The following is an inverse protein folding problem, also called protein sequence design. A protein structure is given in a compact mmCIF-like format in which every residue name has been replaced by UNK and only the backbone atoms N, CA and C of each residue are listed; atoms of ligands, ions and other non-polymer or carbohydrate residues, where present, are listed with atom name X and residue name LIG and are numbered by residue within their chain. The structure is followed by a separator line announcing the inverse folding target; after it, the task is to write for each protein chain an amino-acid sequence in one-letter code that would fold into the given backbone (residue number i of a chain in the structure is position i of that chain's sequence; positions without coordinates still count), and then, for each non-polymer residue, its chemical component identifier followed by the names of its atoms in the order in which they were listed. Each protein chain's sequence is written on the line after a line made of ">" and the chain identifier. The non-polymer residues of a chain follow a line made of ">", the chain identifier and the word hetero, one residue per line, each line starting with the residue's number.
data_IF_833921061341
#
_entry.id   IF_833921061341
#
_cell.length_a   1.000
_cell.length_b   1.000
_cell.length_c   1.000
_cell.angle_alpha   90.00
_cell.angle_beta   90.00
_cell.angle_gamma   90.00
#
_symmetry.space_group_name_H-M   'P 1'
#
loop_
_entity.id
_entity.type
_entity.pdbx_description
1 polymer ?
#
# COMPACT_ATOMS: atom_id res chain seq x y z
N UNK A 1 -10.61 -2.69 -3.66
CA UNK A 1 -9.66 -3.43 -2.61
C UNK A 1 -8.05 -2.99 -3.03
N UNK A 2 -7.42 -3.04 -1.48
CA UNK A 2 -6.18 -1.98 -1.15
C UNK A 2 -4.94 -2.97 -1.59
N UNK A 3 -4.31 -2.76 -1.96
CA UNK A 3 -2.66 -3.48 -2.42
C UNK A 3 -1.88 -2.88 -1.99
N UNK A 4 -0.86 -3.61 -1.19
CA UNK A 4 0.77 -2.71 -0.50
C UNK A 4 1.98 -3.49 -0.90
N UNK A 5 2.37 -2.80 -1.81
CA UNK A 5 3.67 -3.54 -2.58
C UNK A 5 4.68 -3.02 -1.18
N UNK A 6 4.90 -3.62 -0.39
CA UNK A 6 6.49 -3.94 0.30
C UNK A 6 7.36 -4.35 0.11
N UNK A 7 8.54 -4.44 0.63
CA UNK A 7 9.82 -5.39 0.67
C UNK A 7 9.88 -5.28 2.16
N UNK A 8 11.04 -6.46 2.51
CA UNK A 8 11.60 -6.94 4.13
C UNK A 8 12.36 -5.46 4.29
N UNK A 9 12.32 -5.41 5.42
CA UNK A 9 13.55 -4.64 6.34
C UNK A 9 13.00 -3.56 5.92
N UNK A 10 11.87 -2.53 5.89
CA UNK A 10 11.09 -1.12 5.40
C UNK A 10 10.57 -1.38 6.66
N UNK A 11 10.59 -0.12 7.91
CA UNK A 11 9.99 0.63 8.74
C UNK A 11 8.66 1.30 8.27
N UNK A 12 8.51 1.84 7.32
CA UNK A 12 7.63 2.61 6.60
C UNK A 12 6.62 1.47 5.82
N UNK A 13 6.70 0.42 5.87
CA UNK A 13 6.11 -1.10 5.08
C UNK A 13 5.52 -1.21 5.93
N UNK A 14 6.06 -1.78 7.15
CA UNK A 14 5.55 -2.14 8.82
C UNK A 14 4.72 -0.75 9.32
N UNK A 15 4.98 0.12 9.02
CA UNK A 15 4.25 1.08 9.38
C UNK A 15 2.51 1.02 9.05
N UNK A 16 2.74 1.24 7.37
CA UNK A 16 1.73 1.16 6.41
C UNK A 16 1.02 0.13 6.73
N UNK A 17 1.64 -1.28 7.00
CA UNK A 17 0.72 -2.58 7.01
C UNK A 17 0.14 -2.51 8.69
N UNK A 18 0.72 -1.80 9.87
CA UNK A 18 0.25 -2.02 10.70
C UNK A 18 -1.22 -0.87 10.80
N UNK A 19 -0.68 0.78 10.33
CA UNK A 19 -2.40 1.06 10.44
C UNK A 19 -3.57 0.78 9.96
N UNK A 20 -3.34 -0.48 8.57
CA UNK A 20 -4.15 -1.04 7.69
C UNK A 20 -5.23 -1.83 8.71
N UNK A 21 -4.30 -2.71 9.28
CA UNK A 21 -4.54 -3.63 10.36
C UNK A 21 -5.15 -2.59 11.31
N UNK A 22 -4.65 -1.93 12.04
CA UNK A 22 -5.61 -1.02 13.48
C UNK A 22 -6.58 -0.74 12.90
N UNK A 23 -6.17 -0.28 11.87
CA UNK A 23 -8.72 0.13 11.55
C UNK A 23 -9.08 -0.92 10.63
N UNK A 24 -8.95 -2.05 10.81
CA UNK A 24 -9.75 -3.07 10.02
C UNK A 24 -10.04 -3.49 8.90
N UNK A 25 -8.93 -2.39 7.73
CA UNK A 25 -9.18 -2.49 6.15
C UNK A 25 -8.90 -3.91 5.83
N UNK A 26 -8.70 -4.57 4.97
CA UNK A 26 -8.83 -5.57 4.03
C UNK A 26 -7.96 -5.06 2.75
N UNK A 27 -6.45 -5.28 3.32
CA UNK A 27 -5.62 -4.84 2.18
C UNK A 27 -4.66 -6.60 2.01
N UNK A 28 -3.90 -6.41 0.81
CA UNK A 28 -3.21 -7.55 0.09
C UNK A 28 -1.73 -6.54 0.22
N UNK A 29 -0.80 -7.34 0.59
CA UNK A 29 0.76 -7.32 0.85
C UNK A 29 0.94 -7.80 -0.23
N UNK A 30 2.12 -7.29 -1.28
CA UNK A 30 2.51 -8.22 -2.52
C UNK A 30 4.31 -7.62 -2.25
N UNK A 31 5.08 -8.73 -1.26
CA UNK A 31 6.41 -8.12 -1.36
C UNK A 31 7.18 -8.54 -2.84
N UNK A 32 7.66 -7.07 -3.33
CA UNK A 32 8.40 -6.40 -4.25
C UNK A 32 9.72 -7.09 -4.88
N UNK A 33 10.28 -7.80 -3.49
CA UNK A 33 11.61 -8.39 -3.31
C UNK A 33 11.61 -9.93 -3.81
N UNK A 34 10.84 -10.57 -3.80
CA UNK A 34 10.39 -12.30 -4.76
C UNK A 34 9.33 -11.95 -5.62
N UNK A 35 8.73 -11.13 -5.89
CA UNK A 35 7.47 -10.65 -7.12
C UNK A 35 8.42 -10.20 -8.08
N UNK A 36 8.52 -10.53 -8.78
CA UNK A 36 9.73 -9.86 -10.25
C UNK A 36 8.44 -9.21 -11.33
N UNK A 37 7.23 -8.86 -11.04
CA UNK A 37 6.09 -8.94 -12.19
C UNK A 37 5.53 -7.71 -10.69
N UNK A 38 5.45 -8.06 -9.16
CA UNK A 38 4.80 -6.53 -8.65
C UNK A 38 6.18 -5.55 -8.64
N UNK A 39 7.44 -5.73 -9.25
CA UNK A 39 8.17 -5.21 -9.01
C UNK A 39 8.11 -4.22 -10.28
N UNK A 40 7.66 -4.92 -11.03
CA UNK A 40 7.46 -4.43 -13.07
C UNK A 40 6.38 -3.13 -12.56
N UNK A 41 5.37 -3.76 -11.55
CA UNK A 41 3.66 -3.05 -11.83
C UNK A 41 4.48 -1.54 -10.59
N UNK A 42 4.98 -1.77 -9.92
CA UNK A 42 5.60 -0.70 -8.83
C UNK A 42 6.26 0.69 -9.97
N UNK A 43 7.29 -0.07 -10.31
CA UNK A 43 8.16 0.60 -11.56
C UNK A 43 7.11 1.48 -13.23
N UNK A 44 6.22 0.39 -13.55
CA UNK A 44 5.20 1.08 -14.53
C UNK A 44 4.47 2.59 -13.72
N UNK A 45 4.00 2.35 -12.41
CA UNK A 45 3.75 3.58 -11.84
C UNK A 45 4.33 4.82 -11.82
N UNK A 46 6.00 4.35 -12.10
CA UNK A 46 6.67 5.54 -11.85
C UNK A 46 7.22 5.31 -10.49
N UNK A 47 7.38 4.65 -9.58
CA UNK A 47 7.51 4.03 -8.53
C UNK A 47 8.76 3.61 -8.15
N UNK A 48 9.67 4.31 -7.29
CA UNK A 48 11.22 3.36 -7.27
C UNK A 48 11.18 3.33 -5.75
N UNK A 49 10.38 3.48 -5.22
CA UNK A 49 10.97 3.16 -3.25
C UNK A 49 9.14 2.79 -2.54
N UNK A 50 9.69 1.77 -1.84
CA UNK A 50 8.63 1.15 -1.37
C UNK A 50 8.20 2.01 0.30
N UNK A 51 6.94 1.66 1.04
CA UNK A 51 5.83 1.49 0.36
C UNK A 51 4.97 1.92 -0.51
N UNK A 52 4.58 1.02 -1.95
CA UNK A 52 3.27 2.02 -2.26
C UNK A 52 1.88 1.08 -2.20
N UNK A 53 0.90 1.88 -2.08
CA UNK A 53 -0.43 1.79 -1.57
C UNK A 53 -1.15 1.52 -3.02
N UNK A 54 -2.42 0.58 -3.29
CA UNK A 54 -2.95 1.14 -4.70
C UNK A 54 -4.21 1.26 -4.51
N UNK A 55 -5.31 1.92 -4.58
CA UNK A 55 -6.60 1.21 -4.63
C UNK A 55 -7.54 2.14 -4.88
N UNK A 56 -8.06 0.85 -6.03
CA UNK A 56 -8.68 1.80 -7.51
C UNK A 56 -7.90 2.07 -8.28
N UNK A 57 -8.57 3.69 -8.69
CA UNK A 57 -7.63 4.19 -9.76
C UNK A 57 -6.65 5.24 -8.57
N UNK A 58 -6.48 5.49 -7.79
CA UNK A 58 -5.71 5.79 -6.67
C UNK A 58 -4.18 5.15 -5.87
N UNK A 59 -3.28 5.56 -6.36
CA UNK A 59 -2.31 4.81 -5.78
C UNK A 59 -1.16 5.97 -5.06
N UNK A 60 -0.74 5.90 -4.34
CA UNK A 60 0.33 6.65 -3.41
C UNK A 60 1.71 5.76 -3.02
N UNK A 61 2.60 6.74 -2.68
CA UNK A 61 4.06 6.35 -2.14
C UNK A 61 4.06 6.84 -0.50
N UNK A 62 5.00 6.18 0.35
CA UNK A 62 5.42 6.20 1.60
C UNK A 62 4.03 6.11 2.71
N UNK A 63 4.69 5.92 4.18
CA UNK A 63 3.53 5.76 5.00
C UNK A 63 2.64 7.18 5.37
N UNK A 64 1.35 7.19 4.66
CA UNK A 64 0.70 8.59 4.73
C UNK A 64 -0.70 7.55 5.29
N UNK A 65 -0.77 8.38 6.71
CA UNK A 65 -2.29 7.70 6.90
C UNK A 65 -3.22 8.51 7.20
N UNK A 66 -2.76 9.77 6.33
CA UNK A 66 -4.15 10.82 5.89
C UNK A 66 -4.86 10.23 5.04
N UNK A 67 -4.00 9.44 3.97
CA UNK A 67 -3.94 9.00 2.99
C UNK A 67 -5.18 7.54 3.13
N UNK A 68 -4.26 6.91 4.40
CA UNK A 68 -5.27 5.54 4.20
C UNK A 68 -6.31 6.08 5.37
N UNK A 69 -6.28 7.07 6.29
CA UNK A 69 -8.08 7.34 6.91
C UNK A 69 -8.69 7.72 5.94
N UNK A 70 -8.63 8.33 5.02
CA UNK A 70 -9.17 8.60 3.89
C UNK A 70 -9.98 7.58 3.18
N UNK A 71 -9.02 6.60 2.37
CA UNK A 71 -9.83 5.13 2.43
C UNK A 71 -10.78 4.31 3.79
N UNK A 72 -10.60 4.63 4.99
CA UNK A 72 -11.33 4.37 5.70
C UNK A 72 -12.77 5.00 5.58
N UNK A 73 -12.73 5.95 5.61
CA UNK A 73 -14.33 7.24 5.39
C UNK A 73 -14.60 6.94 3.83
N UNK A 74 -14.04 6.17 2.20
CA UNK A 74 -14.27 6.21 1.21
C UNK A 74 -15.35 4.90 1.39
N UNK A 75 -14.68 3.88 1.97
CA UNK A 75 -15.28 3.14 2.08
C UNK A 75 -16.15 2.77 3.03
N UNK A 76 -17.04 3.31 3.76
CA UNK A 76 -18.24 3.64 4.71
C UNK A 76 -18.97 4.26 3.47
N UNK A 77 -19.20 5.20 2.47
CA UNK A 77 -19.92 5.62 1.90
C UNK A 77 -20.42 5.26 0.60
N UNK A 78 -20.75 3.77 0.65
CA UNK A 78 -20.97 3.22 -0.05
C UNK A 78 -22.58 1.87 0.87
#
# INVERSE_FOLDING_TARGET
>A
MITVYSKPACPQCDATKRHLTTKGIPHQVIDVSIDPAALATVRALGYSTVPVVVYGDTHFKGFRPDMLDAMVSASAAA
#
